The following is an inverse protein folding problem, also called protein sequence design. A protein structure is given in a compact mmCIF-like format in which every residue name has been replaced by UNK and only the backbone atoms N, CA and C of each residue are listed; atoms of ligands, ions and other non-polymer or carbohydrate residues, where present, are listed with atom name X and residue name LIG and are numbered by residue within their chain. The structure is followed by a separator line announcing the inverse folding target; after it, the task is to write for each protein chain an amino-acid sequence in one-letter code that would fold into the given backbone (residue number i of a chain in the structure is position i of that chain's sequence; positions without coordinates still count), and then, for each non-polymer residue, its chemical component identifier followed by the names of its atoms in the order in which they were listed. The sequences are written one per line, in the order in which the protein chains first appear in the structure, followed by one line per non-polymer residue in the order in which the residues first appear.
data_IF_968324661938
#
_entry.id   IF_968324661938
#
_cell.length_a   1.000
_cell.length_b   1.000
_cell.length_c   1.000
_cell.angle_alpha   90.00
_cell.angle_beta   90.00
_cell.angle_gamma   90.00
#
_symmetry.space_group_name_H-M   'P 1'
#
loop_
_entity.id
_entity.type
_entity.pdbx_description
1 polymer ?
#
# COMPACT_ATOMS: atom_id res chain seq x y z
N UNK A 1 3.34 17.92 -14.73
CA UNK A 1 2.32 17.38 -13.91
C UNK A 1 2.07 16.61 -12.64
N UNK A 2 0.74 16.78 -12.13
CA UNK A 2 -0.02 16.96 -10.35
C UNK A 2 -0.84 15.92 -10.32
N UNK A 3 -0.67 14.98 -9.59
CA UNK A 3 -1.88 14.27 -8.76
C UNK A 3 -3.52 14.85 -8.31
N UNK A 4 -3.94 15.18 -9.00
CA UNK A 4 -5.43 15.72 -8.48
C UNK A 4 -5.69 15.25 -7.69
N UNK A 5 -6.87 16.23 -6.62
CA UNK A 5 -7.91 15.42 -5.37
C UNK A 5 -8.62 14.31 -6.31
N UNK A 6 -8.62 14.53 -7.46
CA UNK A 6 -9.80 13.57 -8.28
C UNK A 6 -9.34 12.50 -8.80
N UNK A 7 -8.09 12.47 -8.92
CA UNK A 7 -7.10 11.31 -8.98
C UNK A 7 -6.61 10.71 -8.10
N UNK A 8 -6.53 10.96 -6.84
CA UNK A 8 -6.72 10.16 -5.37
C UNK A 8 -7.53 9.67 -5.68
N UNK A 9 -8.97 9.97 -5.75
CA UNK A 9 -10.52 9.30 -5.34
C UNK A 9 -10.52 8.23 -6.57
N UNK A 10 -9.97 8.43 -7.85
CA UNK A 10 -10.22 7.49 -9.08
C UNK A 10 -8.87 6.35 -8.99
N UNK A 11 -7.57 6.42 -8.19
CA UNK A 11 -7.27 5.36 -7.53
C UNK A 11 -7.58 4.70 -6.62
N UNK A 12 -8.53 5.34 -5.46
CA UNK A 12 -8.70 4.52 -4.36
C UNK A 12 -9.95 3.65 -5.09
N UNK A 13 -10.73 4.42 -5.41
CA UNK A 13 -11.86 3.33 -6.81
C UNK A 13 -11.26 2.27 -7.37
N UNK A 14 -10.41 2.64 -8.13
CA UNK A 14 -9.83 1.74 -9.08
C UNK A 14 -8.88 0.76 -8.07
N UNK A 15 -8.20 0.65 -6.88
CA UNK A 15 -7.80 -0.02 -6.24
C UNK A 15 -8.83 -0.82 -5.30
N UNK A 16 -10.04 -0.30 -4.91
CA UNK A 16 -11.01 -1.08 -4.05
C UNK A 16 -11.25 -2.27 -5.54
N UNK A 17 -11.60 -1.70 -6.73
CA UNK A 17 -11.85 -2.90 -7.93
C UNK A 17 -10.54 -3.92 -7.87
N UNK A 18 -9.54 -3.56 -7.37
CA UNK A 18 -7.80 -4.46 -7.70
C UNK A 18 -8.17 -5.48 -6.62
N UNK A 19 -8.34 -5.36 -5.21
CA UNK A 19 -8.52 -5.73 -4.30
C UNK A 19 -9.98 -6.98 -4.89
N UNK A 20 -11.10 -6.68 -4.98
CA UNK A 20 -12.32 -7.36 -4.93
C UNK A 20 -11.89 -8.60 -6.22
N UNK A 21 -11.30 -8.17 -7.33
CA UNK A 21 -11.05 -9.27 -8.41
C UNK A 21 -9.51 -10.08 -7.72
N UNK A 22 -8.82 -9.54 -7.02
CA UNK A 22 -7.91 -10.22 -6.05
C UNK A 22 -7.91 -10.79 -4.81
N UNK A 23 -9.12 -10.86 -4.28
CA UNK A 23 -9.36 -11.85 -3.00
C UNK A 23 -9.45 -13.12 -3.21
N UNK A 24 -9.46 -13.62 -3.67
CA UNK A 24 -9.64 -15.10 -3.60
C UNK A 24 -8.13 -15.71 -3.96
N UNK A 25 -6.89 -15.03 -4.92
CA UNK A 25 -5.05 -15.34 -4.59
C UNK A 25 -4.73 -14.17 -3.30
N UNK A 26 -5.45 -12.91 -2.78
CA UNK A 26 -4.83 -12.88 -1.42
C UNK A 26 -4.87 -13.42 -0.59
N UNK A 27 -6.28 -13.97 -0.30
CA UNK A 27 -6.30 -14.78 0.68
C UNK A 27 -5.87 -16.55 0.80
N UNK A 28 -5.86 -17.23 -0.52
CA UNK A 28 -4.39 -17.98 -0.86
C UNK A 28 -3.43 -17.92 -0.45
N UNK A 29 -2.89 -17.01 -1.21
CA UNK A 29 -1.33 -16.35 -0.24
C UNK A 29 -1.51 -16.99 1.03
N UNK A 30 -2.49 -15.67 2.33
CA UNK A 30 -2.22 -16.26 3.69
C UNK A 30 -2.30 -17.98 3.35
N UNK A 31 -3.33 -18.11 3.45
CA UNK A 31 -4.25 -19.42 3.61
C UNK A 31 -2.68 -20.83 3.68
N UNK A 32 -1.65 -20.20 3.01
CA UNK A 32 -0.23 -20.76 3.21
C UNK A 32 0.52 -20.90 4.45
N UNK A 33 0.44 -19.55 5.10
CA UNK A 33 1.73 -18.88 5.89
C UNK A 33 0.85 -18.05 7.24
N UNK A 34 -0.27 -17.86 7.07
CA UNK A 34 -1.17 -17.01 8.02
C UNK A 34 -2.58 -17.56 8.04
N UNK A 35 -3.37 -17.18 8.32
CA UNK A 35 -5.12 -17.54 8.55
C UNK A 35 -6.21 -17.32 7.64
N UNK A 36 -5.78 -17.10 6.32
CA UNK A 36 -6.61 -17.07 5.45
C UNK A 36 -7.69 -16.11 4.91
N UNK A 37 -7.28 -14.73 6.07
CA UNK A 37 -8.37 -13.55 5.95
C UNK A 37 -7.78 -12.78 5.04
N UNK A 38 -6.63 -12.39 4.87
CA UNK A 38 -5.97 -11.20 4.20
C UNK A 38 -6.38 -10.74 3.02
N UNK A 39 -6.92 -11.52 2.05
CA UNK A 39 -7.85 -10.83 0.69
C UNK A 39 -9.10 -10.41 1.37
N UNK A 40 -9.93 -11.13 1.88
CA UNK A 40 -11.22 -11.06 3.04
C UNK A 40 -11.29 -9.72 3.78
N UNK A 41 -10.47 -9.62 4.26
CA UNK A 41 -10.38 -8.24 5.17
C UNK A 41 -10.15 -7.05 4.30
N UNK A 42 -9.11 -7.04 3.06
CA UNK A 42 -8.60 -6.29 2.64
C UNK A 42 -10.02 -5.88 1.69
N UNK A 43 -10.73 -6.78 0.98
CA UNK A 43 -11.96 -6.20 0.71
C UNK A 43 -13.14 -5.87 1.09
N UNK A 44 -13.39 -6.34 2.46
CA UNK A 44 -14.48 -5.93 3.39
C UNK A 44 -13.90 -4.90 3.39
N UNK A 45 -12.54 -4.17 3.77
CA UNK A 45 -12.24 -2.83 4.43
C UNK A 45 -12.42 -1.77 3.23
N UNK A 46 -11.43 -2.07 1.91
CA UNK A 46 -11.81 -1.19 0.85
C UNK A 46 -13.13 -1.01 0.50
N UNK A 47 -14.07 -1.65 0.24
CA UNK A 47 -15.55 -2.02 0.53
C UNK A 47 -15.87 -0.85 1.44
N UNK A 48 -15.55 -0.70 2.36
CA UNK A 48 -16.08 0.45 3.92
C UNK A 48 -15.57 2.15 3.20
N UNK A 49 -14.19 1.64 2.36
CA UNK A 49 -13.39 3.08 2.32
C UNK A 49 -14.62 3.70 0.94
N UNK A 50 -15.08 2.93 0.77
CA UNK A 50 -15.17 3.09 -0.89
C UNK A 50 -16.73 3.88 -0.45
N UNK A 51 -17.67 2.87 0.66
CA UNK A 51 -18.64 3.80 1.01
C UNK A 51 -18.82 5.22 1.92
N UNK A 52 -17.09 5.60 2.09
CA UNK A 52 -17.11 6.84 3.14
C UNK A 52 -17.01 7.54 1.52
N UNK A 53 -15.77 7.69 0.78
CA UNK A 53 -15.19 8.47 -0.49
C UNK A 53 -16.15 9.13 -0.47
N UNK A 54 -18.11 9.34 -0.42
CA UNK A 54 -18.67 10.57 -1.01
C UNK A 54 -18.88 11.82 0.35
N UNK A 55 -18.41 11.64 1.16
CA UNK A 55 -18.81 12.56 1.98
C UNK A 55 -17.09 13.28 1.94
N UNK A 56 -16.09 13.20 1.84
CA UNK A 56 -14.97 13.32 1.80
C UNK A 56 -14.23 14.53 0.49
N UNK A 57 -15.43 13.91 -1.01
CA UNK A 57 -15.11 13.70 -2.40
C UNK A 57 -14.53 15.47 -2.79
N UNK A 58 -14.92 16.70 -1.54
CA UNK A 58 -14.40 17.81 -1.83
C UNK A 58 -13.53 18.71 -0.74
N UNK A 59 -13.16 17.53 0.52
CA UNK A 59 -11.73 17.48 0.95
C UNK A 59 -10.35 17.69 0.09
N UNK A 60 -9.64 18.55 1.11
CA UNK A 60 -8.12 18.28 0.89
C UNK A 60 -8.03 16.66 0.98
N UNK A 61 -6.76 16.39 -0.38
CA UNK A 61 -6.23 15.20 -0.29
C UNK A 61 -5.70 14.46 1.43
N UNK A 62 -5.07 15.18 2.34
CA UNK A 62 -5.19 14.92 3.17
C UNK A 62 -6.32 14.64 4.29
N UNK A 63 -7.33 15.20 3.55
CA UNK A 63 -9.00 14.43 4.86
C UNK A 63 -8.83 13.24 4.68
N UNK A 64 -8.92 13.09 2.47
CA UNK A 64 -9.35 12.11 2.23
C UNK A 64 -8.66 10.52 2.65
N UNK A 65 -7.09 10.83 2.25
CA UNK A 65 -6.33 9.78 2.94
C UNK A 65 -6.30 9.27 4.41
N UNK A 66 -6.72 10.56 5.69
CA UNK A 66 -7.07 10.24 6.68
C UNK A 66 -8.17 9.60 7.31
N UNK A 67 -9.39 9.59 6.08
CA UNK A 67 -11.02 8.78 6.53
C UNK A 67 -10.54 7.59 6.33
N UNK A 68 -9.28 7.29 4.85
CA UNK A 68 -9.15 5.93 4.30
C UNK A 68 -8.68 5.16 5.43
N UNK A 69 -7.66 5.94 6.10
CA UNK A 69 -6.90 5.58 7.78
C UNK A 69 -8.10 4.69 8.30
N UNK A 70 -8.17 6.08 8.87
CA UNK A 70 -9.27 5.72 9.87
C UNK A 70 -10.48 4.52 9.80
N UNK A 71 -11.03 4.75 8.64
CA UNK A 71 -11.82 3.63 8.10
C UNK A 71 -11.27 2.12 8.05
N UNK A 72 -9.84 1.93 7.56
CA UNK A 72 -9.06 0.72 7.71
C UNK A 72 -9.01 0.23 8.93
N UNK A 73 -8.23 1.32 9.90
CA UNK A 73 -8.25 0.56 11.70
C UNK A 73 -9.83 0.24 12.14
N UNK A 74 -10.92 0.53 11.39
CA UNK A 74 -12.37 0.12 12.17
C UNK A 74 -12.52 -0.82 11.71
N UNK A 75 -12.07 -1.56 10.29
CA UNK A 75 -12.48 -2.23 9.43
C UNK A 75 -12.19 -4.11 8.81
N UNK A 76 -10.97 -3.16 8.77
CA UNK A 76 -10.15 -4.23 8.51
C UNK A 76 -9.81 -5.39 9.87
N UNK A 77 -9.89 -6.73 10.09
CA UNK A 77 -9.61 -7.28 10.56
C UNK A 77 -7.84 -7.75 10.94
N UNK A 78 -7.17 -8.32 12.01
CA UNK A 78 -5.75 -8.60 11.84
C UNK A 78 -4.95 -7.57 11.98
N UNK A 79 -3.46 -7.67 11.52
CA UNK A 79 -2.55 -6.66 11.43
C UNK A 79 -2.74 -5.70 9.85
N UNK A 80 -3.91 -6.14 9.52
CA UNK A 80 -3.78 -5.48 8.09
C UNK A 80 -4.52 -3.84 8.75
N UNK A 81 -4.88 -3.62 9.08
CA UNK A 81 -6.26 -2.43 9.45
C UNK A 81 -5.12 -1.29 10.32
N UNK A 82 -4.51 -2.10 11.70
CA UNK A 82 -3.69 -1.03 11.88
C UNK A 82 -2.80 -0.46 11.15
N UNK A 83 -1.81 -1.94 10.25
CA UNK A 83 -0.78 -1.20 9.18
C UNK A 83 -1.46 -0.44 8.22
N UNK A 84 -2.28 -1.06 7.17
CA UNK A 84 -2.98 0.26 6.11
C UNK A 84 -3.10 1.29 6.97
N UNK A 85 -4.22 1.76 7.69
CA UNK A 85 -4.89 2.68 8.44
C UNK A 85 -3.51 3.54 8.35
N UNK A 86 -2.36 3.09 9.52
CA UNK A 86 -1.42 3.98 9.79
C UNK A 86 -0.40 4.71 8.60
N UNK A 87 -0.47 3.60 7.21
CA UNK A 87 -0.17 3.76 5.96
C UNK A 87 -0.54 5.43 5.87
N UNK A 88 -1.87 4.94 5.45
CA UNK A 88 -3.17 6.12 4.61
C UNK A 88 -2.77 7.28 5.92
N UNK A 89 -2.95 7.49 7.01
CA UNK A 89 -2.80 8.35 8.00
C UNK A 89 -1.62 9.40 8.10
N UNK A 90 -0.73 8.50 8.08
CA UNK A 90 0.89 9.09 7.90
C UNK A 90 1.11 9.68 6.71
N UNK A 91 0.55 9.11 5.36
CA UNK A 91 0.77 9.61 4.33
C UNK A 91 -0.24 11.08 3.69
N UNK A 92 -1.28 10.86 4.48
CA UNK A 92 -2.06 12.50 4.21
C UNK A 92 -1.55 13.18 5.11
N UNK A 93 -1.43 13.32 6.15
CA UNK A 93 -0.40 14.10 7.18
C UNK A 93 0.45 14.55 6.69
N UNK A 94 1.63 14.27 6.06
CA UNK A 94 2.62 14.32 4.96
C UNK A 94 1.44 15.74 4.02
N UNK A 95 0.96 15.43 3.28
CA UNK A 95 0.54 16.30 2.42
C UNK A 95 -0.50 17.17 2.71
N UNK A 96 -0.76 17.43 3.95
CA UNK A 96 -2.05 18.57 4.84
C UNK A 96 -2.11 19.70 3.89
N UNK A 97 -3.27 20.37 3.53
CA UNK A 97 -3.76 21.15 3.06
C UNK A 97 -3.51 21.19 1.39
N UNK A 98 -2.94 20.20 0.94
CA UNK A 98 -2.67 19.65 -0.55
C UNK A 98 -3.87 19.56 -1.16
N UNK A 99 -4.01 19.83 -2.56
CA UNK A 99 -5.58 19.38 -3.26
C UNK A 99 -4.12 18.45 -4.42
N UNK A 100 -3.06 19.32 -4.81
CA UNK A 100 -2.78 18.29 -5.93
C UNK A 100 -1.50 18.29 -5.06
N UNK A 101 -1.39 16.91 -5.66
CA UNK A 101 0.43 16.55 -5.28
C UNK A 101 1.17 16.66 -6.24
N UNK A 102 2.84 16.67 -6.58
CA UNK A 102 3.90 17.12 -7.24
C UNK A 102 4.16 15.41 -7.12
N UNK A 103 5.58 14.60 -7.74
CA UNK A 103 6.10 13.60 -7.44
C UNK A 103 7.26 13.51 -6.19
N UNK A 104 7.23 14.94 -5.49
CA UNK A 104 7.86 14.64 -4.36
C UNK A 104 6.83 14.74 -3.52
N UNK A 105 6.04 15.30 -3.26
CA UNK A 105 4.85 15.09 -2.76
C UNK A 105 4.23 13.52 -2.66
N UNK A 106 3.85 12.98 -3.42
CA UNK A 106 4.00 11.59 -2.92
C UNK A 106 4.99 11.07 -2.61
N UNK A 107 6.22 10.88 -2.88
CA UNK A 107 7.58 10.75 -2.33
C UNK A 107 7.31 10.68 -0.89
N UNK A 108 7.11 11.95 -0.34
CA UNK A 108 7.58 12.13 0.85
C UNK A 108 5.96 11.58 1.58
N UNK A 109 4.50 11.98 1.03
CA UNK A 109 3.24 10.94 1.03
C UNK A 109 3.94 9.80 1.56
N UNK A 110 4.69 8.70 0.30
CA UNK A 110 4.96 7.16 0.38
C UNK A 110 6.05 7.22 1.75
N UNK A 111 7.09 8.08 2.04
CA UNK A 111 8.08 8.13 3.03
C UNK A 111 7.04 7.85 4.27
N UNK A 112 6.21 8.36 4.63
CA UNK A 112 5.50 8.95 5.92
C UNK A 112 4.63 7.51 6.12
N UNK A 113 4.28 7.29 5.01
CA UNK A 113 3.68 5.87 5.45
C UNK A 113 4.20 4.92 5.47
N UNK A 114 5.34 4.56 5.01
CA UNK A 114 6.05 3.56 4.84
C UNK A 114 6.92 3.76 6.65
N UNK A 115 7.38 4.81 6.98
CA UNK A 115 8.01 5.21 8.39
C UNK A 115 6.85 5.03 9.50
N UNK A 116 5.17 5.11 9.34
CA UNK A 116 4.31 4.39 10.24
C UNK A 116 4.12 3.16 10.33
N UNK A 117 4.36 2.47 8.91
CA UNK A 117 4.44 0.99 8.86
C UNK A 117 5.19 0.52 9.52
N UNK A 118 6.60 0.83 9.34
CA UNK A 118 7.55 0.11 10.16
C UNK A 118 7.49 0.80 11.76
N UNK A 119 7.23 1.36 12.19
CA UNK A 119 7.05 1.67 13.30
C UNK A 119 6.01 0.83 14.08
N UNK A 120 4.57 1.01 13.07
CA UNK A 120 3.89 0.51 14.23
C UNK A 120 3.59 -1.36 13.97
N UNK A 121 4.90 -1.90 13.03
CA UNK A 121 4.83 -3.29 12.80
C UNK A 121 6.01 -3.67 13.49
N UNK A 122 6.85 -2.54 13.60
CA UNK A 122 8.09 -2.77 14.34
C UNK A 122 9.15 -3.91 13.30
N UNK A 123 8.87 -4.00 12.22
CA UNK A 123 9.29 -4.67 11.08
C UNK A 123 10.56 -4.01 10.12
N UNK A 124 11.39 -4.45 9.42
CA UNK A 124 12.45 -4.15 8.78
C UNK A 124 12.14 -4.58 7.27
N UNK A 125 13.17 -4.19 6.21
CA UNK A 125 13.75 -5.43 5.11
C UNK A 125 13.87 -6.58 5.71
N UNK A 126 13.50 -7.55 4.83
CA UNK A 126 13.91 -9.02 4.65
C UNK A 126 13.33 -9.69 5.73
N UNK A 127 12.53 -9.49 6.28
CA UNK A 127 11.28 -10.04 7.35
C UNK A 127 10.10 -10.53 6.80
N UNK A 128 10.23 -10.63 5.39
CA UNK A 128 8.93 -11.34 5.10
C UNK A 128 7.33 -10.67 4.89
N UNK A 129 7.51 -9.49 4.88
CA UNK A 129 6.32 -8.41 5.49
C UNK A 129 6.04 -7.67 4.10
N UNK A 130 4.99 -6.36 4.45
CA UNK A 130 4.64 -5.35 3.28
C UNK A 130 6.22 -4.12 3.55
N UNK A 131 6.50 -4.15 4.15
CA UNK A 131 8.08 -3.09 4.05
C UNK A 131 8.60 -3.95 2.95
N UNK A 132 8.95 -5.16 2.48
CA UNK A 132 10.02 -5.56 1.84
C UNK A 132 9.35 -5.27 0.26
N UNK A 133 7.76 -4.76 0.12
CA UNK A 133 7.73 -4.41 -0.92
C UNK A 133 7.54 -3.03 -1.46
N UNK A 134 7.43 -2.59 -0.02
CA UNK A 134 7.26 -0.60 0.14
C UNK A 134 8.33 -0.11 0.43
N UNK A 135 9.64 -0.33 0.68
CA UNK A 135 10.58 0.06 0.78
C UNK A 135 11.16 0.15 -0.72
N UNK A 136 11.78 -0.31 -1.64
CA UNK A 136 12.02 -0.65 -2.60
C UNK A 136 11.53 0.48 -3.65
N UNK A 137 10.16 0.35 -3.55
CA UNK A 137 8.84 1.36 -4.50
C UNK A 137 9.70 2.90 -3.79
N UNK A 138 9.67 3.19 -2.54
CA UNK A 138 9.87 3.86 -1.78
C UNK A 138 11.22 4.89 -2.72
N UNK A 139 12.26 3.48 -2.26
CA UNK A 139 13.50 4.04 -3.01
C UNK A 139 13.39 4.53 -4.53
N UNK A 140 12.88 3.73 -5.29
CA UNK A 140 13.01 3.62 -6.46
C UNK A 140 12.10 5.43 -6.95
N UNK A 141 11.01 5.74 -6.26
CA UNK A 141 10.11 6.70 -6.54
C UNK A 141 11.37 8.14 -6.11
N UNK A 142 12.09 7.75 -4.88
CA UNK A 142 13.13 8.69 -4.65
C UNK A 142 13.87 9.23 -5.29
N UNK A 143 14.87 7.33 -6.12
CA UNK A 143 15.58 8.23 -7.08
C UNK A 143 15.21 8.82 -8.21
N UNK A 144 14.00 8.15 -8.75
CA UNK A 144 13.27 8.93 -10.20
C UNK A 144 13.19 10.84 -9.58
N UNK A 145 12.72 10.80 -8.55
CA UNK A 145 12.18 12.46 -8.51
C UNK A 145 14.17 12.82 -8.06
N UNK A 146 14.83 12.45 -7.70
CA UNK A 146 16.17 12.93 -7.91
C UNK A 146 16.91 13.09 -8.78
N UNK A 147 16.74 12.15 -10.04
CA UNK A 147 16.87 12.47 -11.20
C UNK A 147 16.37 13.09 -12.05
N UNK A 148 15.11 13.64 -11.34
CA UNK A 148 13.94 14.75 -12.42
C UNK A 148 13.74 13.86 -13.30
N UNK A 149 12.95 12.71 -13.29
CA UNK A 149 11.57 11.61 -14.34
C UNK A 149 10.89 12.82 -14.06
N UNK A 150 10.30 12.33 -14.68
CA UNK A 150 8.58 12.49 -15.54
C UNK A 150 7.75 11.92 -13.98
N UNK A 151 6.33 12.32 -14.18
CA UNK A 151 5.91 11.32 -12.41
C UNK A 151 5.33 10.34 -13.03
N UNK A 152 5.19 9.96 -15.06
CA UNK A 152 4.27 8.27 -14.83
C UNK A 152 5.68 7.78 -15.35
N UNK A 153 6.71 8.02 -15.58
CA UNK A 153 8.52 7.11 -15.50
C UNK A 153 8.59 7.13 -13.95
N UNK A 154 8.18 7.85 -13.09
CA UNK A 154 8.69 7.79 -11.43
C UNK A 154 7.77 6.85 -10.86
N UNK A 155 6.48 6.82 -11.03
CA UNK A 155 5.08 6.16 -10.53
C UNK A 155 6.10 4.07 -11.41
N UNK A 156 5.94 4.70 -12.51
CA UNK A 156 6.11 2.91 -13.18
C UNK A 156 7.70 2.43 -12.20
N UNK A 157 8.32 3.11 -12.12
CA UNK A 157 10.15 2.74 -11.56
C UNK A 157 9.38 2.18 -10.11
N UNK A 158 8.67 2.96 -9.06
CA UNK A 158 7.97 2.91 -8.02
C UNK A 158 7.08 1.44 -7.88
N UNK A 159 6.30 1.15 -9.12
CA UNK A 159 5.53 -0.09 -9.34
C UNK A 159 6.43 -1.76 -9.71
N UNK A 160 7.49 -1.33 -10.64
CA UNK A 160 8.36 -2.01 -10.82
C UNK A 160 9.17 -2.42 -9.53
N UNK A 161 9.89 -1.41 -8.69
CA UNK A 161 10.02 -2.19 -7.59
C UNK A 161 9.47 -2.25 -6.30
N UNK A 162 8.14 -2.04 -6.27
CA UNK A 162 6.92 -3.14 -5.68
C UNK A 162 7.12 -4.30 -5.95
N UNK A 163 7.04 -4.64 -7.14
CA UNK A 163 6.91 -6.23 -7.66
C UNK A 163 8.33 -7.06 -7.39
N UNK A 164 9.18 -6.41 -7.86
CA UNK A 164 10.68 -7.04 -7.34
C UNK A 164 10.72 -7.48 -5.90
N UNK A 165 10.20 -6.76 -4.95
CA UNK A 165 10.24 -6.57 -3.58
C UNK A 165 9.57 -7.81 -3.25
N UNK A 166 7.52 -7.98 -3.70
CA UNK A 166 6.78 -8.36 -3.52
C UNK A 166 7.67 -10.04 -3.69
N UNK A 167 8.36 -10.48 -5.13
CA UNK A 167 8.52 -11.63 -4.92
C UNK A 167 9.75 -12.12 -4.91
N UNK A 168 10.52 -11.00 -3.94
CA UNK A 168 11.98 -11.20 -2.92
C UNK A 168 11.56 -12.09 -1.91
N UNK A 169 10.03 -11.62 -1.64
CA UNK A 169 9.55 -12.21 0.12
C UNK A 169 9.78 -13.51 -0.24
N UNK A 170 9.65 -14.40 -1.43
CA UNK A 170 9.07 -16.48 -1.65
C UNK A 170 10.17 -16.74 -0.83
N UNK A 171 11.69 -16.53 -1.43
CA UNK A 171 13.18 -17.65 -0.55
C UNK A 171 13.08 -17.17 0.72
N UNK A 172 12.83 -15.99 1.52
CA UNK A 172 12.02 -15.09 3.16
C UNK A 172 12.55 -16.06 3.80
N UNK A 173 12.87 -16.41 5.15
CA UNK A 173 12.08 -16.71 6.25
C UNK A 173 11.60 -15.43 6.73
N UNK A 174 10.26 -16.04 7.09
CA UNK A 174 9.41 -15.05 8.11
C UNK A 174 9.62 -14.58 9.43
N UNK A 175 9.82 -13.85 10.11
CA UNK A 175 10.42 -13.75 11.41
C UNK A 175 9.27 -12.36 12.01
N UNK A 176 8.32 -12.19 11.37
CA UNK A 176 7.43 -11.13 11.51
C UNK A 176 5.99 -11.76 11.54
N UNK A 177 5.28 -11.08 11.62
CA UNK A 177 3.40 -11.53 11.71
C UNK A 177 3.05 -13.56 12.18
N UNK A 178 1.99 -13.74 11.33
CA UNK A 178 1.74 -14.98 11.42
C UNK A 178 2.26 -15.74 10.93
N UNK A 179 2.93 -15.45 10.12
CA UNK A 179 3.78 -16.45 9.13
C UNK A 179 5.18 -16.79 10.23
N UNK A 180 5.80 -15.62 11.15
CA UNK A 180 6.95 -16.47 11.91
C UNK A 180 6.83 -17.26 12.79
N UNK A 181 5.07 -17.86 12.45
CA UNK A 181 5.40 -19.50 13.84
C UNK A 181 5.58 -20.22 12.63
N UNK A 182 5.60 -20.40 11.32
CA UNK A 182 6.25 -21.32 10.67
C UNK A 182 7.18 -21.59 10.54
N UNK A 183 8.16 -20.90 11.11
CA UNK A 183 10.10 -21.44 11.13
C UNK A 183 10.18 -21.46 9.29
N UNK A 184 10.65 -22.20 9.22
CA UNK A 184 11.36 -22.82 7.58
C UNK A 184 10.21 -23.27 6.65
N UNK A 185 8.72 -23.33 7.15
CA UNK A 185 8.06 -23.72 6.52
C UNK A 185 7.46 -22.33 5.91
N UNK A 186 7.79 -20.98 6.30
CA UNK A 186 7.55 -19.77 5.18
C UNK A 186 8.44 -19.72 4.40
N UNK A 187 9.48 -20.72 4.34
CA UNK A 187 9.93 -20.17 2.87
C UNK A 187 9.36 -20.69 1.64
N UNK A 188 9.49 -20.31 0.43
CA UNK A 188 8.73 -20.32 -1.00
C UNK A 188 7.58 -20.38 -1.01
N UNK A 189 6.76 -19.09 -0.24
CA UNK A 189 5.53 -18.42 -0.24
C UNK A 189 5.51 -17.30 -0.22
N UNK A 190 4.63 -16.60 -1.60
CA UNK A 190 5.00 -15.19 -1.40
C UNK A 190 4.07 -14.60 0.06
N UNK A 191 4.62 -13.37 0.46
CA UNK A 191 4.04 -12.72 1.10
C UNK A 191 2.59 -11.88 0.87
N UNK A 192 1.10 -12.38 1.59
CA UNK A 192 0.57 -11.37 1.09
C UNK A 192 0.13 -10.44 1.45
N UNK A 193 0.74 -9.56 2.32
CA UNK A 193 1.35 -8.38 2.74
C UNK A 193 1.77 -7.57 1.78
N UNK A 194 3.02 -8.20 1.08
CA UNK A 194 4.07 -7.58 0.15
C UNK A 194 3.03 -7.26 -0.96
N UNK A 195 2.24 -8.27 -1.28
CA UNK A 195 1.59 -8.43 -2.57
C UNK A 195 0.52 -7.01 -2.62
N UNK A 196 -0.57 -6.95 -1.64
CA UNK A 196 -1.51 -6.10 -1.88
C UNK A 196 -0.85 -4.43 -1.51
N UNK A 197 -0.03 -4.44 -1.25
CA UNK A 197 1.12 -3.57 -1.52
C UNK A 197 1.48 -3.02 -2.81
N UNK A 198 2.33 -3.83 -3.48
CA UNK A 198 2.40 -3.89 -5.01
C UNK A 198 1.26 -3.67 -5.67
N UNK A 199 0.07 -4.24 -5.51
CA UNK A 199 -1.03 -4.06 -6.32
C UNK A 199 -1.27 -2.65 -5.66
N UNK A 200 -1.20 -2.10 -4.80
CA UNK A 200 -1.53 -0.94 -4.26
C UNK A 200 -0.77 0.55 -5.12
N UNK A 201 0.29 -0.21 -5.08
CA UNK A 201 1.28 0.83 -6.48
C UNK A 201 1.20 0.92 -7.51
N UNK A 202 1.28 -0.16 -7.78
CA UNK A 202 0.87 -0.84 -9.05
C UNK A 202 -0.36 -0.13 -9.86
N UNK A 203 -1.68 0.05 -8.99
CA UNK A 203 -3.23 0.64 -9.20
C UNK A 203 -2.82 2.24 -9.32
N UNK A 204 -1.74 2.48 -8.44
CA UNK A 204 -1.81 4.15 -8.64
C UNK A 204 -0.86 4.63 -10.41
N UNK A 205 0.59 3.54 -10.36
CA UNK A 205 0.68 3.88 -11.92
C UNK A 205 -0.17 3.44 -12.73
N UNK A 206 -1.07 2.67 -12.91
CA UNK A 206 -2.04 2.65 -13.78
C UNK A 206 -2.92 3.58 -14.27
N UNK A 207 -3.32 4.11 -12.83
CA UNK A 207 -4.05 5.13 -12.77
C UNK A 207 -4.11 6.04 -13.07
N UNK A 208 -2.30 6.80 -12.49
CA UNK A 208 -2.08 8.04 -13.08
C UNK A 208 -0.89 7.95 -14.07
N UNK A 209 -0.72 6.96 -14.77
CA UNK A 209 -0.05 6.96 -16.00
C UNK A 209 -0.28 7.90 -17.35
N UNK A 210 -1.57 8.36 -17.27
CA UNK A 210 -2.22 9.12 -18.07
C UNK A 210 -2.00 10.49 -17.96
N UNK A 211 -1.74 10.73 -17.04
CA UNK A 211 -1.48 12.29 -16.33
C UNK A 211 -0.17 12.35 -17.13
#
# INVERSE_FOLDING_TARGET
MTITRDDVLAWLNSFRQVLAENKTYLTELDSAIGDADHGINMDRGFGAVEAKLPSVVNSDIASILKTVGMTLISTVGGAGGPLYGTFFMRAGAAVAGKTELSAADFLAALDAGLAGVQQRGKATTGEKTMIDALTPARDAMRTAVENGSSLGEALHATATAAEQGMKATIPMLATKGRASYLGERSIGHQDPGATSSYLMLKCAADTWSKL
#
